data_IF_623417847092
#
_entry.id   IF_623417847092
#
_cell.length_a   1.000
_cell.length_b   1.000
_cell.length_c   1.000
_cell.angle_alpha   90.00
_cell.angle_beta   90.00
_cell.angle_gamma   90.00
#
_symmetry.space_group_name_H-M   'P 1'
#
loop_
_entity.id
_entity.type
_entity.pdbx_description
1 polymer ?
#
# COMPACT_ATOMS: atom_id res chain seq x y z
N UNK A 1 16.85 -5.19 18.15
CA UNK A 1 16.54 -4.89 17.02
C UNK A 1 16.83 -3.47 16.45
N UNK A 2 16.70 -3.02 15.17
CA UNK A 2 17.06 -1.80 14.58
C UNK A 2 15.42 -0.84 15.06
N UNK A 3 15.77 0.13 15.42
CA UNK A 3 14.77 0.99 15.68
C UNK A 3 14.67 2.53 15.34
N UNK A 4 14.04 2.99 15.04
CA UNK A 4 14.32 4.26 14.59
C UNK A 4 13.92 5.08 16.10
N UNK A 5 14.37 5.67 16.60
CA UNK A 5 14.94 6.78 18.20
C UNK A 5 13.93 8.06 18.27
N UNK A 6 14.13 8.59 16.77
CA UNK A 6 13.79 10.42 16.74
C UNK A 6 11.90 10.32 15.33
N UNK A 7 11.50 11.43 16.25
CA UNK A 7 10.21 11.86 15.11
C UNK A 7 10.46 11.80 13.52
N UNK A 8 11.38 12.87 13.13
CA UNK A 8 11.88 13.21 12.18
C UNK A 8 12.22 12.28 10.82
N UNK A 9 13.54 11.34 11.54
CA UNK A 9 13.37 9.91 10.37
C UNK A 9 12.44 9.02 10.69
N UNK A 10 11.65 9.31 11.41
CA UNK A 10 10.27 8.41 11.25
C UNK A 10 9.50 8.72 10.12
N UNK A 11 9.12 10.26 10.39
CA UNK A 11 9.02 10.77 9.23
C UNK A 11 8.93 10.40 8.05
N UNK A 12 10.91 10.84 7.86
CA UNK A 12 11.64 10.58 6.30
C UNK A 12 11.14 9.11 5.87
N UNK A 13 11.50 8.19 6.77
CA UNK A 13 11.25 6.36 6.41
C UNK A 13 9.86 6.35 6.22
N UNK A 14 8.12 7.25 7.11
CA UNK A 14 7.10 6.92 5.91
C UNK A 14 7.01 7.60 4.61
N UNK A 15 7.80 9.07 4.21
CA UNK A 15 7.76 9.16 2.84
C UNK A 15 8.83 8.58 1.70
N UNK A 16 9.79 7.68 2.44
CA UNK A 16 10.15 6.74 1.90
C UNK A 16 8.97 5.19 1.84
N UNK A 17 8.60 5.41 2.39
CA UNK A 17 7.71 3.60 2.31
C UNK A 17 6.42 4.18 1.42
N UNK A 18 5.86 5.62 1.13
CA UNK A 18 4.99 6.13 0.63
C UNK A 18 5.38 6.21 -1.07
N UNK A 19 6.84 6.47 -1.38
CA UNK A 19 7.36 6.48 -2.60
C UNK A 19 7.65 4.64 -2.97
N UNK A 20 7.47 3.83 -1.81
CA UNK A 20 7.64 3.00 -2.26
C UNK A 20 6.24 1.93 -2.44
N UNK A 21 5.24 2.36 -2.12
CA UNK A 21 4.23 1.89 -2.24
C UNK A 21 3.41 2.75 -3.53
N UNK A 22 3.56 3.56 -3.96
CA UNK A 22 3.45 4.72 -5.34
C UNK A 22 4.34 4.23 -6.20
N UNK A 23 5.49 3.46 -6.35
CA UNK A 23 6.46 2.97 -7.46
C UNK A 23 6.17 1.50 -7.33
N UNK A 24 5.83 0.64 -6.42
CA UNK A 24 6.10 -1.28 -7.18
C UNK A 24 5.13 -0.91 -8.82
N UNK A 25 3.81 -0.67 -8.88
CA UNK A 25 2.69 -0.53 -9.88
C UNK A 25 3.93 -0.31 -11.55
N UNK A 26 5.41 0.33 -11.50
CA UNK A 26 5.80 0.28 -12.68
C UNK A 26 6.30 -0.85 -13.14
N UNK A 27 6.67 -1.74 -12.38
CA UNK A 27 7.37 -2.75 -12.29
C UNK A 27 6.45 -3.43 -13.20
N UNK A 28 5.19 -3.62 -12.58
CA UNK A 28 4.17 -4.47 -13.41
C UNK A 28 3.59 -3.68 -15.24
N UNK A 29 3.90 -2.66 -14.58
CA UNK A 29 3.92 -1.82 -15.98
C UNK A 29 5.24 -1.89 -17.11
N UNK A 30 6.01 -1.74 -17.09
CA UNK A 30 7.50 -2.68 -17.44
C UNK A 30 7.13 -4.09 -17.87
N UNK A 31 6.08 -4.85 -17.40
CA UNK A 31 6.02 -6.52 -17.25
C UNK A 31 4.97 -6.86 -17.91
N UNK A 32 4.16 -5.68 -18.62
CA UNK A 32 2.03 -5.82 -18.83
C UNK A 32 2.58 -5.94 -20.27
N UNK A 33 3.91 -5.76 -21.32
CA UNK A 33 3.65 -5.99 -22.69
C UNK A 33 3.78 -7.53 -22.74
N UNK A 34 4.46 -8.42 -21.90
CA UNK A 34 5.04 -9.62 -22.08
C UNK A 34 4.38 -10.95 -20.83
N UNK A 35 3.87 -9.98 -19.61
CA UNK A 35 3.72 -11.07 -18.56
C UNK A 35 2.41 -10.54 -18.32
N UNK A 36 1.78 -11.33 -18.11
CA UNK A 36 -0.08 -11.61 -17.78
C UNK A 36 -0.04 -11.41 -16.08
N UNK A 37 -0.90 -9.40 -15.26
CA UNK A 37 -0.93 -9.36 -14.44
C UNK A 37 -0.99 -10.51 -13.29
N UNK A 38 -1.53 -11.97 -14.05
CA UNK A 38 -2.38 -12.91 -12.62
C UNK A 38 -1.06 -13.49 -12.90
N UNK A 39 -0.02 -13.73 -14.02
CA UNK A 39 1.58 -14.51 -13.38
C UNK A 39 2.51 -13.56 -12.39
N UNK A 40 2.54 -12.15 -13.24
CA UNK A 40 3.07 -10.99 -12.34
C UNK A 40 2.77 -11.02 -10.66
N UNK A 41 1.79 -11.67 -10.58
CA UNK A 41 1.42 -11.59 -9.14
C UNK A 41 1.98 -12.18 -8.21
N UNK A 42 2.22 -14.02 -8.71
CA UNK A 42 2.64 -14.87 -8.12
C UNK A 42 4.37 -14.08 -7.73
N UNK A 43 4.85 -13.60 -9.02
CA UNK A 43 6.08 -13.67 -8.33
C UNK A 43 6.22 -12.07 -7.31
N UNK A 44 5.37 -10.92 -7.74
CA UNK A 44 5.10 -9.96 -6.49
C UNK A 44 5.38 -10.62 -5.32
N UNK A 45 4.05 -11.51 -5.19
CA UNK A 45 4.21 -11.95 -3.71
C UNK A 45 5.29 -13.01 -3.37
N UNK A 46 5.99 -13.46 -4.24
CA UNK A 46 7.53 -13.90 -3.74
C UNK A 46 8.00 -12.85 -3.29
N UNK A 47 7.94 -11.75 -4.13
CA UNK A 47 9.27 -10.64 -3.38
C UNK A 47 9.04 -10.14 -1.95
N UNK A 48 7.21 -9.95 -1.93
CA UNK A 48 6.81 -9.79 -0.63
C UNK A 48 7.59 -10.59 0.75
N UNK A 49 7.42 -12.28 0.10
CA UNK A 49 8.06 -12.63 0.95
C UNK A 49 9.03 -12.82 1.77
N UNK A 50 10.05 -12.54 0.44
CA UNK A 50 11.63 -12.94 0.53
C UNK A 50 11.74 -11.42 0.86
N UNK A 51 11.54 -10.04 0.93
CA UNK A 51 11.66 -9.14 1.94
C UNK A 51 11.33 -8.81 3.14
N UNK A 52 10.02 -9.61 3.32
CA UNK A 52 9.40 -9.58 4.95
C UNK A 52 10.61 -10.54 5.54
N UNK A 53 10.98 -11.96 5.15
CA UNK A 53 11.93 -12.90 5.62
C UNK A 53 13.56 -11.72 5.99
N UNK A 54 14.36 -11.23 4.90
CA UNK A 54 15.60 -10.41 5.02
C UNK A 54 14.71 -9.56 5.89
N UNK A 55 14.34 -8.53 6.25
CA UNK A 55 13.35 -7.75 7.17
C UNK A 55 13.36 -8.22 8.66
N UNK A 56 12.71 -9.28 8.79
CA UNK A 56 12.55 -10.19 10.28
C UNK A 56 14.10 -10.50 10.82
N UNK A 57 14.99 -11.23 9.98
CA UNK A 57 15.59 -11.85 10.17
C UNK A 57 17.28 -10.74 10.62
N UNK A 58 16.91 -9.60 9.94
CA UNK A 58 18.09 -8.50 9.95
C UNK A 58 17.45 -7.18 10.62
N UNK A 59 16.75 -6.34 10.25
CA UNK A 59 16.52 -5.12 11.12
C UNK A 59 15.49 -5.56 12.21
N UNK A 60 14.88 -6.62 12.42
CA UNK A 60 13.98 -6.91 13.48
C UNK A 60 14.96 -8.37 14.68
N UNK A 61 16.12 -8.44 13.70
CA UNK A 61 16.98 -9.35 14.70
C UNK A 61 18.40 -8.75 15.50
N UNK A 62 18.97 -7.52 14.66
CA UNK A 62 20.17 -6.99 14.81
C UNK A 62 19.51 -5.61 15.65
N UNK A 63 20.45 -5.20 16.58
CA UNK A 63 20.59 -4.27 17.46
C UNK A 63 20.39 -4.65 18.87
N UNK A 64 20.38 -3.54 19.57
CA UNK A 64 20.36 -4.13 21.27
C UNK A 64 19.21 -3.67 22.06
N UNK A 65 17.97 -2.94 21.04
CA UNK A 65 16.75 -2.83 22.09
C UNK A 65 15.67 -3.56 21.48
N UNK A 66 14.53 -3.97 22.61
CA UNK A 66 13.59 -5.25 21.44
C UNK A 66 14.24 -6.20 22.08
N UNK A 67 12.96 -7.33 21.65
CA UNK A 67 13.32 -8.28 21.06
C UNK A 67 13.54 -8.99 20.13
N UNK A 68 14.78 -10.08 19.79
CA UNK A 68 14.36 -10.53 18.46
C UNK A 68 13.35 -11.12 17.54
N UNK A 69 13.33 -11.14 16.24
CA UNK A 69 12.15 -12.02 15.64
C UNK A 69 12.06 -13.57 16.04
N UNK A 70 12.96 -14.36 16.15
CA UNK A 70 12.98 -15.87 16.87
C UNK A 70 12.37 -16.18 18.50
N UNK A 71 12.82 -14.97 19.04
CA UNK A 71 12.16 -14.87 20.52
C UNK A 71 11.01 -14.02 20.58
N UNK A 72 10.52 -13.46 19.93
CA UNK A 72 9.34 -12.45 19.46
C UNK A 72 8.38 -13.71 19.00
N UNK A 73 8.38 -14.50 17.81
CA UNK A 73 7.73 -15.87 17.45
C UNK A 73 7.36 -16.62 18.90
N UNK A 74 8.64 -16.98 19.96
CA UNK A 74 8.34 -18.15 20.83
C UNK A 74 7.49 -17.88 21.99
N UNK A 75 7.10 -16.26 22.22
CA UNK A 75 6.05 -15.96 23.17
C UNK A 75 4.67 -14.96 22.34
N UNK A 76 4.78 -15.37 20.93
CA UNK A 76 3.32 -14.73 20.35
C UNK A 76 2.14 -15.34 21.22
N UNK A 77 1.40 -14.55 21.15
CA UNK A 77 0.09 -14.92 20.65
C UNK A 77 -0.69 -15.44 19.96
N UNK A 78 -1.99 -16.32 19.77
CA UNK A 78 -2.22 -16.85 18.52
C UNK A 78 -3.06 -15.60 18.08
N UNK A 79 -3.80 -14.79 19.00
CA UNK A 79 -4.84 -13.56 18.20
C UNK A 79 -3.93 -12.43 17.75
N UNK A 80 -2.85 -12.19 18.38
CA UNK A 80 -1.86 -11.31 17.39
C UNK A 80 -1.11 -11.75 16.07
N UNK A 81 -0.93 -12.74 15.99
CA UNK A 81 -0.50 -14.05 14.13
C UNK A 81 -1.89 -13.79 13.74
N UNK A 82 -3.35 -13.92 14.74
CA UNK A 82 -4.05 -13.81 13.67
C UNK A 82 -4.45 -12.45 13.05
N UNK A 83 -4.19 -11.44 13.62
CA UNK A 83 -4.51 -10.16 13.42
C UNK A 83 -3.60 -9.28 12.51
N UNK A 84 -2.71 -10.33 11.96
CA UNK A 84 -1.64 -9.77 11.35
C UNK A 84 -1.66 -10.54 10.18
N UNK A 85 -2.28 -11.88 10.00
CA UNK A 85 -2.73 -12.84 8.96
C UNK A 85 -3.74 -12.06 8.55
N UNK A 86 -4.48 -11.92 9.46
CA UNK A 86 -6.27 -11.32 8.76
C UNK A 86 -5.59 -9.53 8.15
N UNK A 87 -4.92 -9.39 8.26
CA UNK A 87 -4.50 -7.72 7.49
C UNK A 87 -3.88 -7.89 6.01
N UNK A 88 -2.91 -9.73 6.19
CA UNK A 88 -2.30 -9.67 5.30
C UNK A 88 -3.72 -9.97 4.13
N UNK A 89 -4.73 -11.23 4.45
CA UNK A 89 -5.89 -11.53 3.65
C UNK A 89 -6.19 -10.48 3.06
N UNK A 90 -6.83 -10.02 4.43
CA UNK A 90 -7.45 -8.23 3.72
C UNK A 90 -6.87 -7.60 2.63
N UNK A 91 -5.81 -6.94 2.93
CA UNK A 91 -4.81 -6.41 1.93
C UNK A 91 -4.79 -6.86 0.25
N UNK A 92 -4.79 -8.21 0.68
CA UNK A 92 -4.57 -9.08 -0.79
C UNK A 92 -5.93 -8.91 -1.24
N UNK A 93 -6.56 -9.10 -1.07
CA UNK A 93 -8.51 -8.93 -1.67
C UNK A 93 -8.61 -7.87 -2.35
N UNK A 94 -8.24 -6.79 -1.14
CA UNK A 94 -8.42 -5.52 -1.87
C UNK A 94 -7.16 -4.86 -2.97
N UNK A 95 -6.32 -5.44 -2.78
CA UNK A 95 -5.18 -5.61 -3.88
C UNK A 95 -5.93 -5.86 -5.63
N UNK A 96 -6.36 -7.33 -5.30
CA UNK A 96 -7.23 -8.26 -6.34
C UNK A 96 -8.73 -7.33 -7.02
N UNK A 97 -9.15 -6.82 -6.05
CA UNK A 97 -10.79 -5.98 -6.11
C UNK A 97 -10.33 -4.38 -7.31
N UNK A 98 -9.02 -3.69 -6.35
CA UNK A 98 -8.60 -2.67 -7.37
C UNK A 98 -8.02 -2.98 -8.45
N UNK A 99 -7.35 -3.88 -8.65
CA UNK A 99 -6.72 -4.64 -10.26
C UNK A 99 -7.98 -4.60 -11.00
N UNK A 100 -8.70 -5.01 -10.44
CA UNK A 100 -10.23 -5.83 -10.96
C UNK A 100 -11.12 -4.47 -11.38
N UNK A 101 -11.73 -3.53 -10.22
CA UNK A 101 -12.18 -2.39 -10.86
C UNK A 101 -11.06 -1.68 -11.81
N UNK A 102 -9.88 -1.25 -12.16
CA UNK A 102 -9.27 -0.72 -12.95
C UNK A 102 -9.64 -1.08 -14.08
N UNK A 103 -9.74 -2.53 -14.25
CA UNK A 103 -9.63 -3.39 -15.62
C UNK A 103 -11.32 -3.22 -16.15
N UNK A 104 -12.40 -3.21 -15.41
CA UNK A 104 -13.74 -3.25 -15.51
C UNK A 104 -13.90 -1.37 -15.86
N UNK A 105 -13.92 -0.28 -15.18
CA UNK A 105 -14.35 0.24 -14.66
C UNK A 105 -13.05 1.49 -15.53
N UNK A 106 -11.86 1.57 -15.90
CA UNK A 106 -10.83 2.50 -16.55
C UNK A 106 -10.54 2.81 -15.00
N UNK A 107 -9.09 3.19 -15.48
CA UNK A 107 -8.12 4.01 -14.43
C UNK A 107 -8.85 5.27 -13.85
N UNK A 108 -9.72 6.04 -14.55
CA UNK A 108 -10.31 7.20 -14.28
C UNK A 108 -11.27 7.20 -13.01
N UNK A 109 -11.64 5.68 -12.80
CA UNK A 109 -12.34 5.59 -12.05
C UNK A 109 -12.07 4.63 -10.79
N UNK A 110 -11.24 3.62 -11.21
CA UNK A 110 -11.00 2.54 -10.37
C UNK A 110 -9.95 2.80 -9.16
N UNK A 111 -8.96 3.57 -9.72
CA UNK A 111 -7.91 3.87 -8.75
C UNK A 111 -8.45 5.27 -7.78
N UNK A 112 -9.33 6.68 -8.47
CA UNK A 112 -9.62 7.40 -7.39
C UNK A 112 -11.13 6.84 -6.29
N UNK A 113 -11.53 5.75 -6.78
CA UNK A 113 -12.77 5.80 -5.76
C UNK A 113 -12.19 4.52 -4.93
N UNK A 114 -11.95 3.77 -5.75
CA UNK A 114 -10.95 2.91 -4.67
C UNK A 114 -9.87 2.89 -3.52
N UNK A 115 -8.75 3.39 -4.69
CA UNK A 115 -7.84 4.22 -3.58
C UNK A 115 -7.96 5.11 -3.28
N UNK A 116 -8.78 6.25 -3.00
CA UNK A 116 -9.19 7.32 -2.45
C UNK A 116 -9.87 7.27 -1.37
N UNK A 117 -11.01 6.23 -1.70
CA UNK A 117 -11.71 5.84 -0.27
C UNK A 117 -10.82 4.75 0.74
N UNK A 118 -9.83 4.09 0.50
CA UNK A 118 -9.01 3.08 0.99
C UNK A 118 -8.10 4.07 1.61
N UNK A 119 -7.87 5.42 1.60
CA UNK A 119 -7.67 6.32 2.26
C UNK A 119 -8.04 7.42 3.10
N UNK A 120 -8.83 8.08 2.71
CA UNK A 120 -9.17 8.99 3.48
C UNK A 120 -10.58 7.91 4.55
N UNK A 121 -10.95 7.39 4.00
CA UNK A 121 -11.77 6.28 5.11
C UNK A 121 -10.65 5.00 6.28
N UNK A 122 -9.67 4.81 5.99
CA UNK A 122 -8.33 4.47 6.07
C UNK A 122 -8.21 5.51 7.82
N UNK A 123 -8.04 6.47 7.01
CA UNK A 123 -7.13 7.61 7.95
C UNK A 123 -8.06 7.49 9.11
N UNK A 124 -9.78 8.13 8.94
CA UNK A 124 -10.66 8.09 9.57
C UNK A 124 -10.54 6.65 10.91
N UNK A 125 -10.76 5.56 10.09
CA UNK A 125 -10.99 4.18 10.92
C UNK A 125 -9.71 4.29 12.09
N UNK A 126 -8.67 4.88 11.33
CA UNK A 126 -7.25 4.20 12.37
C UNK A 126 -7.39 5.57 13.31
N UNK A 127 -7.67 6.68 13.06
CA UNK A 127 -7.81 7.96 13.80
C UNK A 127 -8.64 7.63 15.02
N UNK A 128 -10.18 7.17 15.13
CA UNK A 128 -10.97 6.12 15.92
C UNK A 128 -10.53 5.03 16.41
N UNK A 129 -9.63 4.47 15.95
CA UNK A 129 -9.01 3.38 17.01
C UNK A 129 -7.82 3.78 17.91
N UNK A 130 -7.23 4.32 17.29
CA UNK A 130 -5.39 4.71 17.69
C UNK A 130 -5.85 6.30 18.90
N UNK A 131 -6.47 6.92 18.95
CA UNK A 131 -7.39 8.27 19.15
C UNK A 131 -6.11 9.43 18.36
N UNK A 132 -6.00 10.29 19.31
CA UNK A 132 -5.55 11.38 18.50
C UNK A 132 -4.00 11.42 18.63
N UNK A 133 -3.15 10.75 20.16
CA UNK A 133 -1.77 10.53 20.25
C UNK A 133 -1.45 11.37 20.32
N UNK A 134 -1.79 12.89 20.63
CA UNK A 134 -1.33 13.63 20.96
C UNK A 134 -1.04 14.94 19.83
N UNK A 135 -1.79 14.99 18.42
CA UNK A 135 -1.33 15.25 17.58
C UNK A 135 -2.41 16.28 18.06
N UNK A 136 -2.06 17.51 17.09
CA UNK A 136 -3.07 18.45 16.73
C UNK A 136 -3.71 18.05 15.88
N UNK A 137 -5.43 17.95 15.78
CA UNK A 137 -6.50 17.30 15.22
C UNK A 137 -6.75 18.21 13.88
N UNK A 138 -6.68 19.75 14.21
CA UNK A 138 -6.86 20.43 13.28
C UNK A 138 -5.68 21.10 12.10
N UNK A 139 -4.53 20.61 12.47
CA UNK A 139 -3.42 20.29 11.18
C UNK A 139 -3.27 19.03 10.80
N UNK A 140 -4.28 17.83 11.74
CA UNK A 140 -4.06 16.70 10.89
C UNK A 140 -4.88 16.92 9.57
N UNK A 141 -6.22 17.21 10.05
CA UNK A 141 -7.22 16.74 9.40
C UNK A 141 -7.02 18.36 8.07
N UNK A 142 -6.84 19.67 8.31
CA UNK A 142 -6.59 20.29 7.26
C UNK A 142 -5.76 19.75 6.25
N UNK A 143 -4.47 19.25 6.71
CA UNK A 143 -3.69 18.70 5.93
C UNK A 143 -4.48 17.15 5.22
N UNK A 144 -5.06 16.50 5.72
CA UNK A 144 -5.97 15.37 5.26
C UNK A 144 -6.81 16.09 4.62
N UNK A 145 -7.52 16.95 4.46
CA UNK A 145 -8.51 17.58 3.25
C UNK A 145 -7.67 18.62 2.22
N UNK A 146 -6.33 18.64 2.62
CA UNK A 146 -5.60 19.12 1.56
C UNK A 146 -5.22 18.19 0.47
N UNK A 147 -4.92 16.58 0.96
CA UNK A 147 -4.27 15.37 0.26
C UNK A 147 -5.56 14.64 -0.36
N UNK A 148 -6.78 15.01 -0.07
CA UNK A 148 -8.30 15.15 -0.52
C UNK A 148 -8.53 15.48 -1.51
N UNK A 149 -8.45 16.86 -1.78
CA UNK A 149 -8.20 17.82 -2.69
C UNK A 149 -7.23 17.54 -3.80
N UNK A 150 -6.17 16.97 -3.27
CA UNK A 150 -5.06 16.81 -4.67
C UNK A 150 -5.74 15.41 -5.41
N UNK A 151 -6.40 14.37 -4.57
CA UNK A 151 -6.67 13.15 -5.17
C UNK A 151 -8.35 13.48 -6.17
N UNK A 152 -8.85 14.59 -5.93
CA UNK A 152 -9.70 14.85 -6.30
C UNK A 152 -9.07 15.57 -7.75
N UNK A 153 -7.96 16.15 -7.71
CA UNK A 153 -7.61 16.53 -9.19
C UNK A 153 -6.83 15.87 -9.71
N UNK A 154 -6.47 14.64 -9.36
CA UNK A 154 -5.83 13.55 -9.64
C UNK A 154 -6.74 12.88 -10.84
N UNK A 155 -8.14 12.74 -10.12
CA UNK A 155 -9.22 12.13 -10.84
C UNK A 155 -9.48 13.21 -12.19
N UNK A 156 -9.71 14.38 -11.78
CA UNK A 156 -9.86 15.18 -13.14
C UNK A 156 -9.10 15.10 -14.20
N UNK A 157 -7.33 15.05 -13.46
CA UNK A 157 -6.59 15.03 -14.83
C UNK A 157 -7.18 13.84 -15.63
N UNK A 158 -7.08 12.41 -15.14
CA UNK A 158 -7.66 11.04 -15.13
C UNK A 158 -9.01 10.82 -16.21
N UNK A 159 -9.61 11.59 -16.15
CA UNK A 159 -11.14 11.98 -16.78
C UNK A 159 -10.81 12.57 -18.32
N UNK A 160 -9.86 13.84 -17.80
CA UNK A 160 -9.54 14.30 -19.51
C UNK A 160 -8.39 13.82 -19.88
N UNK A 161 -8.08 12.56 -19.61
CA UNK A 161 -7.12 11.81 -20.20
C UNK A 161 -7.99 10.18 -20.46
N UNK A 162 -9.05 10.07 -20.26
CA UNK A 162 -10.22 9.36 -20.94
C UNK A 162 -11.23 9.37 -21.09
N UNK A 163 -11.21 11.08 -21.99
CA UNK A 163 -12.22 11.11 -23.10
C UNK A 163 -12.28 10.79 -23.96
N UNK A 164 -13.08 10.14 -24.45
CA UNK A 164 -13.32 9.19 -25.60
C UNK A 164 -13.36 7.50 -25.36
N UNK A 165 -12.84 6.81 -24.12
CA UNK A 165 -12.89 5.68 -23.68
C UNK A 165 -14.07 5.27 -23.09
N UNK A 166 -14.93 4.07 -23.86
CA UNK A 166 -16.38 3.97 -23.43
C UNK A 166 -16.43 3.77 -21.96
N UNK A 167 -17.91 4.05 -21.31
CA UNK A 167 -17.89 4.20 -20.27
C UNK A 167 -18.08 3.54 -19.30
N UNK A 168 -18.12 4.30 -17.60
CA UNK A 168 -17.49 3.64 -16.39
C UNK A 168 -19.14 2.44 -16.23
N UNK A 169 -18.61 1.56 -15.93
CA UNK A 169 -19.95 0.47 -15.47
C UNK A 169 -19.97 0.25 -14.15
N UNK A 170 -21.75 0.63 -13.54
CA UNK A 170 -21.98 0.53 -12.44
C UNK A 170 -20.81 -0.74 -11.40
N UNK A 171 -21.09 -2.17 -12.54
CA UNK A 171 -19.96 -3.15 -11.78
C UNK A 171 -18.82 -2.72 -11.67
N UNK A 172 -18.10 -1.77 -11.92
CA UNK A 172 -16.53 -1.70 -12.16
C UNK A 172 -17.03 -0.26 -10.54
N UNK A 173 -17.74 0.67 -10.30
CA UNK A 173 -17.71 1.41 -8.91
C UNK A 173 -18.12 0.77 -8.43
N UNK A 174 -19.09 -0.24 -8.07
CA UNK A 174 -19.08 -0.57 -6.94
C UNK A 174 -17.99 -1.77 -6.86
N UNK A 175 -17.45 -2.75 -7.45
CA UNK A 175 -15.43 -3.28 -7.32
C UNK A 175 -14.90 -2.17 -6.72
N UNK A 176 -15.22 -1.00 -7.05
CA UNK A 176 -13.55 0.08 -6.57
C UNK A 176 -13.85 0.23 -5.35
N UNK A 177 -15.78 0.38 -4.78
CA UNK A 177 -15.95 0.96 -3.22
C UNK A 177 -15.43 -0.19 -2.68
N UNK A 178 -15.84 -1.50 -2.85
CA UNK A 178 -15.21 -2.48 -2.31
C UNK A 178 -13.88 -2.61 -2.12
N UNK A 179 -13.20 -2.64 -2.69
CA UNK A 179 -11.56 -2.34 -2.83
C UNK A 179 -11.06 -1.57 -1.95
N UNK A 180 -11.52 -0.19 -2.36
CA UNK A 180 -11.37 0.77 -1.09
C UNK A 180 -12.16 0.75 0.27
N UNK A 181 -13.01 0.11 0.86
CA UNK A 181 -13.14 -0.47 1.56
C UNK A 181 -12.44 -1.46 1.96
N UNK A 182 -12.14 -2.58 2.18
CA UNK A 182 -11.63 -3.71 2.33
C UNK A 182 -9.89 -3.20 2.15
N UNK A 183 -9.26 -2.44 1.62
CA UNK A 183 -7.84 -2.12 1.91
C UNK A 183 -8.06 -0.58 3.18
N UNK A 184 -8.78 -0.07 3.30
CA UNK A 184 -8.92 0.58 4.39
C UNK A 184 -8.82 0.00 5.92
N UNK A 185 -9.64 -1.15 5.96
CA UNK A 185 -9.06 -1.85 7.64
C UNK A 185 -8.16 -3.02 7.64
N UNK A 186 -6.94 -3.18 6.50
CA UNK A 186 -5.78 -3.64 6.90
C UNK A 186 -5.15 -3.27 7.81
N UNK A 187 -4.63 -2.02 7.64
CA UNK A 187 -3.27 -1.26 8.62
C UNK A 187 -3.54 -1.43 9.73
N UNK A 188 -5.23 -1.19 10.12
CA UNK A 188 -5.89 -1.12 11.79
C UNK A 188 -5.34 -2.83 12.06
N UNK A 189 -5.83 -3.50 11.74
CA UNK A 189 -5.90 -5.14 11.72
C UNK A 189 -4.20 -5.24 12.22
N UNK A 190 -2.68 -5.08 11.36
CA UNK A 190 -1.97 -5.32 11.54
C UNK A 190 -1.69 -3.97 12.98
N UNK A 191 -1.68 -3.09 13.13
CA UNK A 191 -1.47 -2.07 14.25
C UNK A 191 -1.93 -3.08 15.62
N UNK A 192 -3.45 -3.41 15.52
CA UNK A 192 -3.72 -4.21 16.45
C UNK A 192 -3.02 -5.42 16.82
N UNK A 193 -2.40 -6.02 16.37
CA UNK A 193 -1.28 -6.93 16.13
C UNK A 193 -0.10 -6.83 17.23
N UNK A 194 0.24 -5.76 16.99
CA UNK A 194 1.36 -4.92 17.43
C UNK A 194 1.96 -4.61 18.81
N UNK A 195 2.63 -4.97 19.65
CA UNK A 195 2.87 -4.77 21.23
C UNK A 195 3.09 -3.31 21.01
N UNK A 196 2.60 -2.18 21.91
CA UNK A 196 3.61 -0.68 21.78
C UNK A 196 4.48 -1.17 22.73
N UNK A 197 4.69 -1.77 23.54
CA UNK A 197 5.43 -2.28 24.91
C UNK A 197 6.55 -3.08 24.30
N UNK A 198 7.25 -3.68 23.14
CA UNK A 198 7.74 -4.51 22.82
C UNK A 198 9.09 -4.40 23.14
N UNK A 199 10.02 -3.01 23.29
CA UNK A 199 10.99 -2.71 23.76
C UNK A 199 11.33 -2.73 25.23
N UNK A 200 10.02 -2.14 25.72
CA UNK A 200 9.59 -1.57 27.45
C UNK A 200 9.44 -3.37 28.41
N UNK A 201 9.65 -4.46 27.02
CA UNK A 201 9.18 -5.50 28.53
C UNK A 201 7.78 -6.42 28.01
N UNK A 202 7.26 -5.33 27.28
CA UNK A 202 5.85 -5.92 26.76
C UNK A 202 5.50 -7.66 26.38
N UNK A 203 4.65 -8.37 25.81
CA UNK A 203 4.91 -9.80 25.25
C UNK A 203 3.39 -10.05 24.79
N UNK A 204 3.38 -11.04 24.71
CA UNK A 204 2.22 -11.94 23.92
C UNK A 204 2.11 -10.90 22.37
N UNK A 205 1.91 -10.02 22.71
CA UNK A 205 1.55 -9.36 20.94
C UNK A 205 2.94 -9.24 20.18
N UNK A 206 2.83 -8.76 18.63
CA UNK A 206 3.80 -8.97 18.56
C UNK A 206 4.90 -7.51 18.14
N UNK A 207 6.14 -7.79 17.59
CA UNK A 207 7.03 -6.38 16.95
C UNK A 207 6.72 -6.38 16.15
N UNK A 208 6.72 -5.02 15.49
CA UNK A 208 6.75 -4.62 14.09
C UNK A 208 6.89 -5.44 13.06
N UNK A 209 8.37 -6.08 12.91
CA UNK A 209 8.99 -7.29 11.82
C UNK A 209 8.39 -8.43 11.89
N UNK A 210 7.87 -8.66 13.03
CA UNK A 210 7.10 -10.08 12.87
C UNK A 210 5.74 -10.06 12.74
N UNK A 211 4.63 -8.83 13.13
CA UNK A 211 3.60 -8.75 12.59
C UNK A 211 3.67 -8.51 10.89
N UNK A 212 4.88 -7.65 10.31
CA UNK A 212 5.16 -7.44 8.53
C UNK A 212 4.99 -9.02 8.07
N UNK A 213 6.06 -9.57 8.94
CA UNK A 213 6.17 -11.16 8.35
C UNK A 213 4.94 -11.78 8.17
N UNK A 214 3.72 -11.87 9.44
CA UNK A 214 2.71 -12.46 9.33
C UNK A 214 1.26 -12.37 8.85
N UNK A 215 1.75 -10.84 8.13
CA UNK A 215 0.61 -10.05 7.27
C UNK A 215 1.19 -11.03 6.25
N UNK A 216 2.61 -10.55 5.96
CA UNK A 216 3.22 -11.44 4.51
C UNK A 216 2.69 -12.86 4.39
N UNK A 217 2.62 -13.49 5.00
CA UNK A 217 2.19 -14.97 5.17
C UNK A 217 0.46 -15.19 4.88
N UNK A 218 -0.04 -14.19 5.47
CA UNK A 218 -1.53 -14.20 4.76
C UNK A 218 -1.44 -13.72 3.60
N UNK A 219 -1.10 -12.90 3.14
CA UNK A 219 -1.09 -12.45 1.77
C UNK A 219 -0.27 -13.44 0.56
N UNK A 220 0.57 -14.25 1.08
CA UNK A 220 1.20 -15.29 0.20
C UNK A 220 0.21 -16.36 0.34
N UNK A 221 -0.35 -16.97 1.71
CA UNK A 221 -1.50 -17.95 1.40
C UNK A 221 -2.77 -17.79 0.69
N UNK A 222 -3.38 -16.52 0.65
CA UNK A 222 -4.62 -15.84 -0.05
C UNK A 222 -4.01 -15.89 -1.11
N UNK A 223 -3.38 -15.93 -1.79
CA UNK A 223 -2.84 -15.69 -3.35
C UNK A 223 -3.02 -16.38 -3.97
N UNK A 224 -3.24 -18.21 -3.56
CA UNK A 224 -3.48 -18.83 -4.55
C UNK A 224 -4.63 -18.89 -4.80
N UNK A 225 -5.80 -18.67 -3.97
CA UNK A 225 -7.13 -18.92 -3.76
C UNK A 225 -7.74 -17.45 -4.75
N UNK A 226 -7.28 -15.90 -4.99
CA UNK A 226 -7.42 -15.16 -5.41
C UNK A 226 -7.17 -15.33 -6.93
N UNK A 227 -6.25 -15.54 -6.92
CA UNK A 227 -5.51 -15.60 -8.11
C UNK A 227 -6.28 -17.04 -9.14
N UNK A 228 -6.26 -17.84 -7.92
CA UNK A 228 -6.76 -18.96 -9.03
C UNK A 228 -8.70 -18.28 -9.46
N UNK A 229 -9.17 -17.75 -8.78
CA UNK A 229 -10.53 -17.00 -9.37
C UNK A 229 -10.17 -16.33 -10.55
N UNK A 230 -9.02 -15.28 -10.47
CA UNK A 230 -8.80 -14.18 -11.56
C UNK A 230 -8.11 -15.01 -12.40
N UNK A 231 -7.44 -15.92 -12.67
CA UNK A 231 -6.88 -16.83 -13.47
C UNK A 231 -8.27 -17.82 -14.33
N UNK A 232 -9.51 -17.91 -13.42
CA UNK A 232 -10.61 -18.82 -14.67
C UNK A 232 -11.59 -17.88 -15.07
N UNK A 233 -11.32 -16.91 -14.28
CA UNK A 233 -12.60 -15.19 -14.78
C UNK A 233 -11.61 -14.27 -14.95
N UNK A 234 -10.82 -14.04 -15.74
CA UNK A 234 -9.37 -13.20 -16.16
C UNK A 234 -10.69 -11.75 -16.62
N UNK A 235 -10.40 -10.75 -16.52
CA UNK A 235 -11.35 -9.06 -16.35
C UNK A 235 -10.92 -9.21 -17.97
N UNK A 236 -9.88 -9.76 -18.53
CA UNK A 236 -9.16 -9.43 -20.02
C UNK A 236 -8.75 -10.62 -20.82
N UNK A 237 -8.72 -10.95 -22.44
CA UNK A 237 -8.10 -12.19 -22.82
C UNK A 237 -8.63 -13.21 -21.82
N UNK A 238 -7.63 -14.50 -22.61
CA UNK A 238 -8.26 -15.53 -22.07
C UNK A 238 -7.92 -16.57 -20.73
N UNK A 239 -8.09 -17.66 -20.38
CA UNK A 239 -8.41 -18.18 -18.83
C UNK A 239 -6.94 -18.56 -18.93
N UNK A 240 -6.10 -18.42 -17.80
CA UNK A 240 -4.78 -18.72 -17.48
C UNK A 240 -4.70 -19.80 -16.99
N UNK A 241 -3.34 -20.58 -17.24
CA UNK A 241 -3.35 -22.49 -16.53
C UNK A 241 -2.01 -21.38 -15.82
N UNK A 242 -1.85 -22.46 -14.88
CA UNK A 242 -0.42 -22.45 -13.90
C UNK A 242 0.85 -22.95 -14.71
N UNK A 243 0.31 -23.63 -15.58
CA UNK A 243 1.69 -24.10 -16.40
C UNK A 243 2.38 -23.08 -17.42
N UNK A 244 1.72 -22.05 -17.58
CA UNK A 244 2.09 -20.31 -17.90
C UNK A 244 3.04 -19.77 -17.30
N UNK A 245 3.10 -19.61 -16.01
CA UNK A 245 3.61 -19.19 -15.35
C UNK A 245 5.14 -19.40 -15.22
N UNK A 246 5.28 -20.88 -15.61
CA UNK A 246 6.79 -21.49 -15.89
C UNK A 246 7.08 -21.33 -17.21
N UNK A 247 6.67 -20.50 -18.31
CA UNK A 247 7.26 -20.37 -19.22
C UNK A 247 7.83 -18.85 -19.42
N UNK A 248 7.94 -17.99 -18.26
CA UNK A 248 8.44 -16.38 -18.45
C UNK A 248 10.19 -17.08 -18.12
N UNK A 249 10.55 -16.08 -18.81
CA UNK A 249 12.21 -16.40 -18.51
C UNK A 249 12.26 -15.28 -17.21
N UNK A 250 13.81 -15.32 -16.83
CA UNK A 250 14.64 -14.71 -15.79
C UNK A 250 14.07 -13.30 -15.37
N UNK A 251 14.55 -12.60 -16.40
CA UNK A 251 14.32 -10.98 -16.16
C UNK A 251 12.82 -10.76 -16.06
N UNK A 252 11.75 -11.69 -17.01
CA UNK A 252 10.28 -11.45 -16.88
C UNK A 252 10.01 -11.83 -14.79
N UNK A 253 10.07 -12.99 -14.48
CA UNK A 253 9.79 -13.06 -12.70
C UNK A 253 10.67 -11.95 -12.30
N UNK A 254 11.92 -11.72 -12.22
CA UNK A 254 12.52 -10.48 -11.45
C UNK A 254 11.55 -9.15 -11.86
N UNK A 255 11.48 -8.73 -12.82
CA UNK A 255 10.35 -7.33 -12.86
C UNK A 255 9.58 -7.60 -11.58
N UNK A 256 8.34 -8.70 -11.48
CA UNK A 256 7.35 -8.98 -10.52
C UNK A 256 8.11 -9.03 -9.14
N UNK A 257 9.31 -9.84 -9.05
CA UNK A 257 9.55 -10.14 -7.85
C UNK A 257 9.99 -8.80 -7.19
N UNK A 258 10.98 -7.81 -8.23
CA UNK A 258 11.50 -6.46 -8.00
C UNK A 258 10.28 -5.46 -7.38
N UNK A 259 9.33 -6.00 -8.38
CA UNK A 259 7.80 -4.64 -7.71
C UNK A 259 7.46 -5.52 -6.02
N UNK A 260 7.11 -6.76 -5.63
CA UNK A 260 7.37 -6.79 -4.40
C UNK A 260 8.25 -6.53 -3.23
N UNK A 261 9.57 -6.46 -3.99
CA UNK A 261 10.25 -5.96 -2.81
C UNK A 261 10.34 -4.38 -2.79
N UNK A 262 9.69 -3.81 -3.52
CA UNK A 262 9.42 -2.43 -3.75
C UNK A 262 8.53 -2.04 -2.53
N UNK A 263 7.30 -2.92 -2.74
CA UNK A 263 6.08 -2.78 -1.92
C UNK A 263 6.23 -3.21 -0.88
N UNK A 264 6.74 -4.22 -0.17
CA UNK A 264 6.97 -4.50 1.15
C UNK A 264 8.26 -3.90 1.79
N UNK A 265 8.84 -3.21 1.27
CA UNK A 265 10.42 -2.22 1.41
C UNK A 265 9.18 -1.37 2.48
N UNK A 266 8.70 -0.71 1.69
CA UNK A 266 8.02 0.04 2.41
C UNK A 266 6.60 -0.03 3.35
N UNK A 267 6.12 -1.21 3.23
CA UNK A 267 5.49 -2.08 4.71
C UNK A 267 6.36 -2.29 6.19
N UNK A 268 7.40 -2.77 5.61
CA UNK A 268 8.95 -2.82 6.57
C UNK A 268 8.93 -1.33 7.37
N UNK A 269 9.54 -0.64 6.70
CA UNK A 269 9.66 0.81 6.89
C UNK A 269 8.60 1.59 7.45
N UNK A 270 7.20 1.54 7.01
CA UNK A 270 6.00 2.06 7.80
C UNK A 270 5.91 1.75 9.37
N UNK A 271 5.90 0.43 9.26
CA UNK A 271 5.37 -0.47 10.65
C UNK A 271 6.95 0.11 11.82
N UNK A 272 7.78 -0.15 11.15
CA UNK A 272 9.05 0.14 11.37
C UNK A 272 9.23 2.09 12.35
N UNK A 273 8.33 2.30 11.71
CA UNK A 273 8.40 4.35 12.00
C UNK A 273 6.80 4.44 12.86
N UNK A 274 5.88 3.53 13.49
CA UNK A 274 4.94 3.78 14.14
C UNK A 274 4.70 4.17 15.02
N UNK A 275 6.38 3.13 16.19
CA UNK A 275 6.41 3.88 17.43
C UNK A 275 6.50 5.13 17.45
N UNK A 276 7.08 5.96 17.08
CA UNK A 276 7.96 7.32 16.75
C UNK A 276 6.70 8.35 16.13
N UNK A 277 6.06 7.81 15.21
CA UNK A 277 4.76 8.97 14.50
C UNK A 277 3.56 8.82 14.99
N UNK A 278 3.52 7.51 15.43
CA UNK A 278 1.97 7.18 15.92
C UNK A 278 1.51 5.96 14.11
N UNK A 279 0.41 5.34 14.43
CA UNK A 279 -0.16 5.01 13.92
C UNK A 279 -0.98 5.59 12.50
N UNK A 280 -2.01 6.70 12.90
CA UNK A 280 -2.60 7.74 12.46
C UNK A 280 -2.00 8.51 11.56
N UNK A 281 -0.20 9.65 11.73
CA UNK A 281 0.53 10.12 10.75
C UNK A 281 0.71 8.91 9.75
N UNK A 282 1.40 7.48 10.24
CA UNK A 282 2.34 6.85 9.69
C UNK A 282 1.60 6.34 8.42
N UNK A 283 -0.15 6.09 8.65
CA UNK A 283 -1.20 6.17 7.82
C UNK A 283 -1.21 6.94 6.92
N UNK A 284 -1.14 7.98 7.35
CA UNK A 284 -1.77 9.26 6.61
C UNK A 284 -0.64 9.75 5.62
N UNK A 285 0.56 9.89 6.01
CA UNK A 285 1.91 9.67 5.00
C UNK A 285 2.33 9.02 4.34
N UNK A 286 2.13 7.30 4.16
CA UNK A 286 2.18 6.27 3.34
C UNK A 286 1.38 6.07 2.15
N UNK A 287 0.02 6.51 2.45
CA UNK A 287 -1.03 6.33 1.36
C UNK A 287 -1.01 7.65 0.71
N UNK A 288 0.17 8.78 0.49
CA UNK A 288 0.18 9.50 -0.16
C UNK A 288 0.65 8.68 -1.83
N UNK A 289 0.85 7.65 -1.39
CA UNK A 289 0.99 6.54 -2.45
C UNK A 289 0.82 7.09 -3.62
N UNK A 290 -0.34 7.40 -4.30
CA UNK A 290 -1.16 7.71 -4.97
C UNK A 290 -0.38 9.52 -6.25
N UNK A 291 -0.06 10.23 -5.44
CA UNK A 291 0.49 10.87 -6.12
C UNK A 291 1.37 10.45 -6.46
N UNK A 292 2.77 9.65 -5.75
CA UNK A 292 3.41 9.42 -6.45
C UNK A 292 3.88 8.06 -7.17
N UNK A 293 2.64 7.70 -7.47
CA UNK A 293 1.87 7.08 -8.77
C UNK A 293 1.66 8.13 -10.25
N UNK A 294 1.29 9.26 -9.63
CA UNK A 294 1.48 9.86 -10.42
C UNK A 294 2.16 11.13 -11.07
N UNK A 295 3.48 10.92 -10.14
CA UNK A 295 4.46 11.45 -10.60
C UNK A 295 5.32 10.74 -11.64
N UNK A 296 5.37 9.45 -11.32
CA UNK A 296 5.97 8.49 -12.58
C UNK A 296 4.92 8.28 -14.06
N UNK A 297 4.05 8.18 -13.94
CA UNK A 297 2.66 7.98 -15.33
C UNK A 297 3.15 9.77 -15.98
N UNK A 298 3.42 10.97 -15.03
CA UNK A 298 3.31 12.34 -15.88
C UNK A 298 4.89 11.98 -16.40
N UNK A 299 5.88 11.81 -15.36
CA UNK A 299 7.29 12.41 -15.65
C UNK A 299 8.13 11.50 -16.73
N UNK A 300 7.73 10.50 -16.16
CA UNK A 300 8.49 8.93 -16.73
C UNK A 300 7.64 8.28 -17.84
N UNK A 301 6.75 8.07 -17.64
CA UNK A 301 5.95 7.65 -18.26
C UNK A 301 5.48 7.88 -19.56
N UNK A 302 4.96 9.05 -19.49
CA UNK A 302 4.53 10.84 -20.10
C UNK A 302 3.00 10.12 -20.57
N UNK A 303 2.69 9.84 -19.51
CA UNK A 303 0.96 9.45 -19.97
C UNK A 303 0.15 10.51 -20.16
N UNK A 304 0.11 11.50 -19.73
CA UNK A 304 -0.74 12.55 -19.93
C UNK A 304 -0.11 13.50 -21.14
N UNK A 305 1.19 13.32 -22.35
CA UNK A 305 1.25 13.94 -23.59
C UNK A 305 0.50 14.25 -24.13
N UNK A 306 -0.67 13.32 -25.03
CA UNK A 306 -1.69 13.62 -25.07
C UNK A 306 -2.96 14.33 -24.45
N UNK A 307 -2.80 14.38 -23.47
CA UNK A 307 -3.81 15.01 -22.65
C UNK A 307 -4.35 16.32 -23.56
N UNK A 308 -5.91 16.70 -23.18
CA UNK A 308 -6.31 17.67 -23.17
C UNK A 308 -5.55 19.30 -22.62
N UNK A 309 -6.22 20.44 -23.48
CA UNK A 309 -5.06 21.59 -23.02
C UNK A 309 -5.95 21.75 -21.31
N UNK A 310 -5.00 22.25 -20.55
CA UNK A 310 -5.32 22.67 -18.96
C UNK A 310 -5.64 21.49 -18.71
N UNK A 311 -5.09 20.26 -18.69
CA UNK A 311 -4.55 19.29 -17.89
C UNK A 311 -3.30 19.24 -17.11
N UNK A 312 -1.85 19.63 -17.59
CA UNK A 312 -1.04 20.41 -16.90
C UNK A 312 -0.91 21.27 -15.98
N UNK A 313 -2.28 22.41 -15.73
CA UNK A 313 -3.11 23.22 -14.24
C UNK A 313 -3.26 22.41 -13.29
N UNK A 314 -3.86 21.29 -13.59
CA UNK A 314 -4.89 20.09 -12.66
C UNK A 314 -3.73 19.11 -12.19
N UNK A 315 -2.53 18.84 -13.09
CA UNK A 315 -1.46 18.14 -12.16
C UNK A 315 -0.52 19.02 -11.57
N UNK A 316 -0.17 20.09 -11.72
CA UNK A 316 0.45 21.52 -11.00
C UNK A 316 -0.54 21.74 -9.76
N UNK A 317 -1.51 21.63 -9.61
CA UNK A 317 -2.57 21.78 -8.24
C UNK A 317 -2.70 20.60 -7.67
N UNK A 318 -2.70 19.48 -8.46
CA UNK A 318 -2.48 18.34 -6.89
C UNK A 318 -1.00 18.23 -6.27
N UNK A 319 0.31 18.39 -6.92
CA UNK A 319 1.22 18.21 -6.88
C UNK A 319 1.41 19.18 -5.54
N UNK A 320 0.80 20.62 -5.69
CA UNK A 320 0.83 21.55 -5.02
C UNK A 320 0.22 21.41 -3.62
N UNK A 321 -1.14 21.00 -3.76
CA UNK A 321 -1.80 20.56 -2.61
C UNK A 321 -1.60 19.53 -1.44
N UNK A 322 -0.49 18.63 -2.39
CA UNK A 322 -0.04 17.18 -1.52
C UNK A 322 0.87 17.61 -1.04
N UNK A 323 1.89 18.29 -1.33
CA UNK A 323 2.99 18.65 -0.79
C UNK A 323 2.56 19.92 0.78
N UNK A 324 1.77 20.64 0.55
CA UNK A 324 1.09 20.88 1.81
C UNK A 324 0.31 20.42 2.78
N UNK A 325 -0.54 19.29 2.24
CA UNK A 325 -0.96 18.25 3.09
C UNK A 325 -0.06 17.14 4.07
N UNK A 326 0.82 16.88 3.13
CA UNK A 326 2.19 16.32 3.85
C UNK A 326 2.99 17.20 4.76
N UNK A 327 2.98 18.45 4.51
CA UNK A 327 3.74 19.61 6.01
C UNK A 327 2.79 19.48 6.76
N UNK A 328 1.79 19.65 6.56
CA UNK A 328 0.42 20.01 7.44
C UNK A 328 0.23 18.58 8.52
N UNK A 329 0.42 17.51 8.02
CA UNK A 329 0.06 16.31 8.88
C UNK A 329 1.17 16.05 9.46
N UNK A 330 2.59 16.09 8.96
CA UNK A 330 3.95 16.30 9.55
C UNK A 330 4.18 17.00 10.97
N UNK A 331 3.68 18.44 10.93
CA UNK A 331 3.31 19.33 11.96
C UNK A 331 2.64 19.00 12.92
N UNK A 332 1.27 17.86 12.58
CA UNK A 332 0.12 18.13 13.20
C UNK A 332 0.66 17.36 14.56
N UNK A 333 2.11 16.50 14.37
CA UNK A 333 2.90 16.15 15.51
C UNK A 333 4.36 16.89 16.39
N UNK A 334 3.77 18.07 17.27
CA UNK A 334 4.81 18.60 17.45
C UNK A 334 5.00 18.18 18.40
#
# INVERSE_FOLDING_TARGET
>A
MTLIQHYIPAVLFLIFSMICWGSWANTQKMAAKAWRFELFYFDFVWGLLLTAIVAAFTLGSFGPDGRSFLEDIHQADTASIAYAFAGGVVWNLGTFLLVAAMAIAGMSVGFPIGGGLAWVLGIIVNFFIAGSQGNNIVLLFLGVAFIVAAIIFCMFAYKKLATGQKGTTSKGIIVSLLAGVTIAFFYGLVVKSLDPAYVSGGSGNLTPFTGVFFFTIGAVISTPFFNLFVMKHPVHGDVVSYKEYFKGDLKTHFTGVLGGIIWMSGMVISFMSVPKAGPTISYALTNGAPVVAMFWGVFVWKEFRTAPRGTNKLLTAMFALFILGLVLITFSKA
#
